data_IF_340398547422
#
_entry.id   IF_340398547422
#
_cell.length_a   1.000
_cell.length_b   1.000
_cell.length_c   1.000
_cell.angle_alpha   90.00
_cell.angle_beta   90.00
_cell.angle_gamma   90.00
#
_symmetry.space_group_name_H-M   'P 1'
#
loop_
_entity.id
_entity.type
_entity.pdbx_description
1 polymer ?
#
# COMPACT_ATOMS: atom_id res chain seq x y z
N UNK A 1 -4.63 -55.71 -26.14
CA UNK A 1 -4.89 -53.74 -26.80
C UNK A 1 -4.99 -52.83 -26.09
N UNK A 2 -6.51 -52.96 -25.36
CA UNK A 2 -7.22 -51.76 -24.38
C UNK A 2 -5.82 -51.39 -23.38
N UNK A 3 -5.00 -52.44 -22.36
CA UNK A 3 -4.44 -51.64 -21.76
C UNK A 3 -3.00 -50.57 -22.28
N UNK A 4 -3.00 -50.82 -23.53
CA UNK A 4 -1.96 -49.63 -24.32
C UNK A 4 -2.31 -48.59 -24.70
N UNK A 5 -3.74 -48.67 -25.04
CA UNK A 5 -4.85 -47.57 -25.51
C UNK A 5 -5.14 -46.56 -24.16
N UNK A 6 -5.48 -47.32 -23.24
CA UNK A 6 -5.38 -46.77 -21.83
C UNK A 6 -4.19 -45.62 -21.61
N UNK A 7 -2.85 -45.99 -21.29
CA UNK A 7 -1.52 -45.81 -21.26
C UNK A 7 -1.24 -44.73 -21.93
N UNK A 8 -1.61 -44.69 -23.25
CA UNK A 8 -1.54 -43.05 -24.20
C UNK A 8 -2.63 -42.23 -23.74
N UNK A 9 -3.86 -42.55 -23.29
CA UNK A 9 -4.41 -41.82 -22.92
C UNK A 9 -4.17 -40.72 -21.87
N UNK A 10 -4.07 -41.48 -20.97
CA UNK A 10 -3.08 -40.97 -19.69
C UNK A 10 -1.89 -40.21 -20.11
N UNK A 11 -1.39 -40.82 -20.79
CA UNK A 11 0.00 -39.80 -21.25
C UNK A 11 -0.46 -38.41 -22.06
N UNK A 12 -0.95 -38.39 -22.68
CA UNK A 12 -1.54 -37.07 -23.45
C UNK A 12 -2.59 -36.28 -22.71
N UNK A 13 -3.45 -36.63 -21.15
CA UNK A 13 -3.46 -36.25 -20.76
C UNK A 13 -3.19 -35.26 -19.72
N UNK A 14 -1.64 -36.08 -19.15
CA UNK A 14 -0.83 -35.69 -18.65
C UNK A 14 -0.20 -34.00 -19.12
N UNK A 15 0.22 -34.59 -20.83
CA UNK A 15 0.83 -33.30 -21.01
C UNK A 15 0.17 -32.34 -21.36
N UNK A 16 -1.12 -32.02 -21.42
CA UNK A 16 -2.39 -30.98 -21.51
C UNK A 16 -1.92 -30.74 -20.03
N UNK A 17 -2.35 -31.63 -18.94
CA UNK A 17 -1.93 -30.75 -17.60
C UNK A 17 -0.70 -30.02 -17.23
N UNK A 18 0.23 -30.68 -18.05
CA UNK A 18 1.53 -30.23 -18.01
C UNK A 18 1.51 -28.58 -18.74
N UNK A 19 0.89 -28.25 -20.08
CA UNK A 19 0.72 -26.86 -20.34
C UNK A 19 -0.50 -25.93 -19.77
N UNK A 20 -0.88 -26.53 -19.10
CA UNK A 20 -2.33 -25.74 -18.23
C UNK A 20 -1.44 -25.48 -16.94
N UNK A 21 -0.62 -26.01 -16.08
CA UNK A 21 0.34 -25.39 -15.39
C UNK A 21 1.21 -24.66 -15.86
N UNK A 22 1.66 -24.17 -16.70
CA UNK A 22 3.08 -23.47 -17.35
C UNK A 22 2.52 -22.13 -17.47
N UNK A 23 1.19 -21.94 -17.64
CA UNK A 23 0.41 -20.88 -18.48
C UNK A 23 0.05 -20.36 -16.80
N UNK A 24 -0.69 -21.34 -16.11
CA UNK A 24 -1.03 -20.97 -14.43
C UNK A 24 -0.24 -20.32 -13.67
N UNK A 25 1.12 -20.58 -13.78
CA UNK A 25 2.64 -20.29 -13.36
C UNK A 25 2.88 -18.82 -13.99
N UNK A 26 2.68 -18.81 -15.35
CA UNK A 26 3.20 -17.75 -15.81
C UNK A 26 2.47 -16.63 -15.89
N UNK A 27 0.90 -16.56 -15.58
CA UNK A 27 0.11 -15.83 -15.09
C UNK A 27 0.52 -15.29 -13.38
N UNK A 28 0.54 -16.39 -12.49
CA UNK A 28 0.28 -16.09 -11.04
C UNK A 28 2.12 -15.16 -10.79
N UNK A 29 3.11 -15.51 -11.64
CA UNK A 29 4.39 -14.69 -12.02
C UNK A 29 4.01 -13.24 -12.36
N UNK A 30 2.93 -13.20 -13.51
CA UNK A 30 2.96 -11.65 -13.86
C UNK A 30 2.14 -10.99 -12.71
N UNK A 31 0.72 -11.72 -12.17
CA UNK A 31 0.53 -11.04 -11.41
C UNK A 31 0.96 -10.71 -9.51
N UNK A 32 2.60 -11.46 -9.35
CA UNK A 32 3.16 -11.24 -8.31
C UNK A 32 3.89 -10.02 -8.70
N UNK A 33 4.31 -9.94 -10.14
CA UNK A 33 5.43 -8.95 -10.86
C UNK A 33 4.66 -7.42 -10.32
N UNK A 34 3.36 -7.47 -10.48
CA UNK A 34 2.44 -6.14 -10.92
C UNK A 34 1.57 -5.71 -9.51
N UNK A 35 1.79 -6.70 -8.23
CA UNK A 35 1.43 -6.52 -7.28
C UNK A 35 2.26 -5.85 -6.55
N UNK A 36 3.39 -6.70 -6.40
CA UNK A 36 4.74 -5.81 -6.17
C UNK A 36 4.99 -4.59 -6.40
N UNK A 37 5.32 -4.09 -8.00
CA UNK A 37 5.18 -3.08 -8.77
C UNK A 37 4.63 -1.80 -7.59
N UNK A 38 2.99 -2.33 -7.55
CA UNK A 38 2.03 -1.60 -6.78
C UNK A 38 2.00 -1.18 -5.46
N UNK A 39 3.09 -1.91 -4.65
CA UNK A 39 3.47 -2.13 -3.08
C UNK A 39 4.84 -1.47 -3.27
N UNK A 40 5.34 -1.14 -4.18
CA UNK A 40 6.86 -0.46 -4.18
C UNK A 40 6.35 0.92 -4.51
N UNK A 41 5.24 1.14 -5.69
CA UNK A 41 4.48 3.00 -6.01
C UNK A 41 4.29 3.21 -4.41
N UNK A 42 3.21 2.39 -3.92
CA UNK A 42 2.74 3.21 -2.60
C UNK A 42 3.50 3.18 -1.66
N UNK A 43 4.34 2.31 -1.24
CA UNK A 43 6.02 2.58 -0.41
C UNK A 43 6.36 4.38 -0.84
N UNK A 44 7.02 3.83 -1.82
CA UNK A 44 7.47 5.64 -2.53
C UNK A 44 6.60 6.51 -2.42
N UNK A 45 5.54 6.26 -2.32
CA UNK A 45 4.21 7.50 -1.91
C UNK A 45 4.13 8.10 -0.57
N UNK A 46 4.11 6.80 0.15
CA UNK A 46 4.12 7.12 1.72
C UNK A 46 5.62 8.15 2.22
N UNK A 47 6.21 7.21 1.72
CA UNK A 47 7.91 7.97 2.13
C UNK A 47 7.91 9.52 1.77
N UNK A 48 7.03 9.52 0.49
CA UNK A 48 7.24 11.18 0.24
C UNK A 48 6.36 12.10 1.28
N UNK A 49 5.23 11.71 1.09
CA UNK A 49 3.81 12.00 2.12
C UNK A 49 4.80 11.89 3.75
N UNK A 50 5.38 11.15 4.21
CA UNK A 50 6.17 11.06 5.48
C UNK A 50 7.23 12.62 5.47
N UNK A 51 7.82 12.40 4.25
CA UNK A 51 9.20 13.58 4.07
C UNK A 51 8.34 14.94 4.27
N UNK A 52 7.00 14.52 3.82
CA UNK A 52 6.74 16.29 3.27
C UNK A 52 6.23 16.90 4.51
N UNK A 53 5.58 15.57 5.58
CA UNK A 53 5.27 16.12 6.86
C UNK A 53 6.11 16.31 8.05
N UNK A 54 7.15 15.69 7.79
CA UNK A 54 8.39 16.23 8.92
C UNK A 54 9.42 16.88 8.43
N UNK A 55 8.99 17.74 7.11
CA UNK A 55 9.37 19.31 6.88
C UNK A 55 8.56 19.76 8.07
N UNK A 56 9.67 20.87 8.92
CA UNK A 56 9.21 21.62 9.90
C UNK A 56 8.74 22.51 9.76
N UNK A 57 8.08 23.09 8.47
CA UNK A 57 7.68 24.36 8.05
C UNK A 57 6.35 23.90 8.27
N UNK A 58 5.73 22.57 7.65
CA UNK A 58 4.08 22.01 7.70
C UNK A 58 4.21 21.40 9.06
N UNK A 59 5.32 21.19 10.29
CA UNK A 59 4.24 21.11 11.27
C UNK A 59 3.91 22.09 12.14
N UNK A 60 4.82 23.41 12.15
CA UNK A 60 4.09 24.65 12.64
C UNK A 60 3.25 25.51 11.75
N UNK A 61 2.91 25.24 10.60
CA UNK A 61 2.04 25.50 9.89
C UNK A 61 0.53 24.93 10.36
N UNK A 62 0.95 23.28 10.57
CA UNK A 62 -0.56 22.85 11.38
C UNK A 62 -0.98 23.32 12.19
N UNK A 63 0.26 23.16 13.46
CA UNK A 63 -0.24 24.04 15.01
C UNK A 63 -0.82 24.99 14.62
N UNK A 64 -0.21 26.42 13.62
CA UNK A 64 -1.13 27.81 13.62
C UNK A 64 -2.60 27.23 13.50
N UNK A 65 -2.83 26.69 11.98
CA UNK A 65 -4.43 26.23 11.79
C UNK A 65 -5.05 25.76 12.99
N UNK A 66 -4.90 24.77 13.56
CA UNK A 66 -4.91 23.83 14.97
C UNK A 66 -5.45 25.08 15.67
N UNK A 67 -4.61 26.40 15.58
CA UNK A 67 -5.05 27.10 17.35
C UNK A 67 -5.59 28.23 16.59
N UNK A 68 -5.54 28.58 15.44
CA UNK A 68 -6.09 29.72 15.26
C UNK A 68 -7.58 29.31 14.67
N UNK A 69 -7.89 28.12 13.54
CA UNK A 69 -9.03 27.75 13.33
C UNK A 69 -9.82 27.02 13.35
N UNK A 70 -9.42 26.10 14.33
CA UNK A 70 -10.39 24.99 14.95
C UNK A 70 -10.42 25.26 16.55
N UNK A 71 -9.14 26.49 16.79
CA UNK A 71 -9.51 26.81 18.34
C UNK A 71 -8.95 25.28 19.60
N UNK A 72 -8.27 24.75 18.97
CA UNK A 72 -7.42 23.80 20.10
C UNK A 72 -6.49 24.02 20.85
N UNK A 73 -6.99 23.85 21.96
CA UNK A 73 -5.49 24.58 22.83
C UNK A 73 -4.84 23.13 23.34
N UNK A 74 -3.32 23.16 23.48
CA UNK A 74 -2.59 22.03 23.72
C UNK A 74 -2.87 21.47 25.14
N UNK A 75 -3.09 20.45 25.40
CA UNK A 75 -3.75 20.32 27.29
C UNK A 75 -3.22 20.73 28.32
N UNK A 76 -1.67 20.82 27.96
CA UNK A 76 -0.64 21.45 28.80
C UNK A 76 -1.22 23.34 29.12
N UNK A 77 -1.18 23.99 27.90
CA UNK A 77 -1.20 25.19 28.04
C UNK A 77 -2.51 26.13 29.29
N UNK A 78 -1.13 26.92 29.64
CA UNK A 78 -2.03 27.68 30.61
C UNK A 78 -2.45 29.06 30.01
N UNK A 79 -3.13 29.90 28.89
CA UNK A 79 -3.85 31.19 28.65
C UNK A 79 -3.93 32.25 29.48
N UNK A 80 -3.37 33.73 29.50
CA UNK A 80 -3.79 34.76 31.00
C UNK A 80 -3.71 35.54 29.72
N UNK A 81 -4.97 36.25 30.07
CA UNK A 81 -5.37 37.45 28.81
C UNK A 81 -5.41 38.36 29.88
N UNK A 82 -4.85 39.41 30.01
CA UNK A 82 -5.06 40.78 30.31
C UNK A 82 -6.07 41.87 29.91
N UNK A 83 -7.04 41.36 31.28
CA UNK A 83 -7.79 42.26 30.92
C UNK A 83 -8.22 43.64 32.13
N UNK A 84 -7.20 43.79 32.67
CA UNK A 84 -6.60 44.83 33.27
C UNK A 84 -6.86 46.34 32.48
N UNK A 85 -6.83 46.62 31.28
CA UNK A 85 -7.97 47.52 30.34
C UNK A 85 -9.42 47.29 29.51
N UNK A 86 -9.98 47.93 30.38
CA UNK A 86 -11.14 48.33 29.87
C UNK A 86 -11.64 49.14 31.02
#
# INVERSE_FOLDING_TARGET
>A
MLARITVVLIAVGCVIVLVILQSDCAEKEADLVKLNEKISVLEGENEEIQRVLDDSDVSSYMEQVALEEQGYAYPDERRFYDISRD
#
